data_IF_511708948053
#
_entry.id   IF_511708948053
#
_cell.length_a   1.000
_cell.length_b   1.000
_cell.length_c   1.000
_cell.angle_alpha   90.00
_cell.angle_beta   90.00
_cell.angle_gamma   90.00
#
_symmetry.space_group_name_H-M   'P 1'
#
loop_
_entity.id
_entity.type
_entity.pdbx_description
1 polymer ?
#
# COMPACT_ATOMS: atom_id res chain seq x y z
N UNK A 1 44.79 -9.37 -31.01
CA UNK A 1 44.86 -10.71 -31.23
C UNK A 1 44.89 -11.07 -29.75
N UNK A 2 43.86 -11.03 -29.14
CA UNK A 2 43.37 -12.08 -27.90
C UNK A 2 41.98 -12.77 -27.81
N UNK A 3 42.37 -13.96 -28.05
CA UNK A 3 40.62 -14.75 -28.34
C UNK A 3 40.64 -14.92 -26.62
N UNK A 4 39.45 -14.30 -26.49
CA UNK A 4 38.35 -15.15 -24.78
C UNK A 4 37.16 -15.30 -25.70
N UNK A 5 36.92 -16.61 -25.85
CA UNK A 5 36.00 -17.18 -25.85
C UNK A 5 35.53 -18.34 -24.68
N UNK A 6 34.71 -18.20 -23.84
CA UNK A 6 34.28 -19.03 -22.84
C UNK A 6 33.76 -18.44 -21.65
N UNK A 7 32.52 -18.82 -21.51
CA UNK A 7 31.90 -18.62 -20.03
C UNK A 7 30.56 -17.92 -20.19
N UNK A 8 29.53 -18.44 -20.74
CA UNK A 8 28.54 -18.42 -20.33
C UNK A 8 27.24 -19.54 -20.06
N UNK A 9 27.38 -19.86 -18.56
CA UNK A 9 26.01 -20.71 -18.23
C UNK A 9 25.79 -20.53 -16.84
N UNK A 10 25.38 -19.75 -16.04
CA UNK A 10 24.36 -19.52 -15.12
C UNK A 10 23.11 -19.26 -15.52
N UNK A 11 22.09 -20.23 -16.02
CA UNK A 11 20.83 -19.83 -15.49
C UNK A 11 20.06 -19.60 -14.17
N UNK A 12 19.80 -18.74 -13.96
CA UNK A 12 18.68 -18.10 -12.80
C UNK A 12 17.82 -18.82 -12.94
N UNK A 13 17.31 -20.15 -12.66
CA UNK A 13 15.94 -20.68 -12.85
C UNK A 13 15.55 -19.37 -11.85
N UNK A 14 14.42 -18.51 -12.30
CA UNK A 14 13.69 -17.54 -11.81
C UNK A 14 12.68 -18.72 -11.92
N UNK A 15 12.05 -19.91 -11.27
CA UNK A 15 10.48 -19.88 -11.10
C UNK A 15 9.59 -18.80 -10.95
N UNK A 16 9.54 -18.42 -12.22
CA UNK A 16 8.08 -17.16 -12.08
C UNK A 16 6.81 -18.38 -12.05
N UNK A 17 6.08 -17.91 -10.96
CA UNK A 17 5.15 -19.08 -10.80
C UNK A 17 3.92 -18.37 -11.38
N UNK A 18 3.46 -18.28 -12.61
CA UNK A 18 2.14 -17.50 -12.99
C UNK A 18 0.96 -18.50 -12.81
N UNK A 19 0.31 -17.61 -11.84
CA UNK A 19 -1.38 -18.63 -11.04
C UNK A 19 -1.56 -19.17 -13.10
N UNK A 20 -2.83 -19.79 -12.88
CA UNK A 20 -3.22 -20.13 -13.88
C UNK A 20 -4.41 -19.61 -13.68
N UNK A 21 -4.30 -18.28 -13.84
CA UNK A 21 -5.52 -17.00 -13.75
C UNK A 21 -6.13 -17.14 -15.11
N UNK A 22 -5.53 -17.65 -16.46
CA UNK A 22 -5.67 -17.14 -17.72
C UNK A 22 -6.35 -18.30 -18.39
N UNK A 23 -6.57 -19.35 -17.89
CA UNK A 23 -7.76 -20.44 -18.21
C UNK A 23 -8.48 -20.88 -17.48
N UNK A 24 -9.50 -19.55 -17.12
CA UNK A 24 -10.41 -19.71 -16.34
C UNK A 24 -11.35 -20.53 -17.67
N UNK A 25 -11.49 -21.83 -17.45
CA UNK A 25 -12.31 -22.44 -18.21
C UNK A 25 -13.93 -21.88 -18.53
N UNK A 26 -14.21 -21.43 -18.61
CA UNK A 26 -15.16 -20.50 -19.09
C UNK A 26 -16.55 -21.90 -19.44
N UNK A 27 -15.79 -23.02 -19.19
CA UNK A 27 -16.97 -24.46 -19.22
C UNK A 27 -17.52 -24.97 -18.07
N UNK A 28 -17.48 -24.42 -16.80
CA UNK A 28 -17.72 -24.78 -15.68
C UNK A 28 -18.41 -23.58 -15.03
N UNK A 29 -19.38 -22.77 -15.72
CA UNK A 29 -20.39 -21.93 -14.81
C UNK A 29 -21.48 -23.09 -14.40
N UNK A 30 -20.66 -22.57 -12.88
CA UNK A 30 -21.78 -23.20 -11.82
C UNK A 30 -23.00 -22.10 -11.79
N UNK A 31 -23.78 -22.38 -11.84
CA UNK A 31 -24.88 -21.81 -11.97
C UNK A 31 -25.53 -20.82 -10.94
N UNK A 32 -24.36 -21.21 -9.70
CA UNK A 32 -24.55 -20.15 -8.49
C UNK A 32 -23.84 -19.10 -8.34
N UNK A 33 -23.07 -18.39 -9.50
CA UNK A 33 -21.48 -17.56 -8.84
C UNK A 33 -22.65 -16.34 -9.15
N UNK A 34 -22.46 -15.32 -8.40
CA UNK A 34 -22.72 -14.12 -8.10
C UNK A 34 -21.92 -13.48 -9.44
N UNK A 35 -23.24 -12.71 -10.25
CA UNK A 35 -22.54 -12.11 -11.40
C UNK A 35 -22.33 -10.22 -11.32
N UNK A 36 -20.78 -10.04 -11.60
CA UNK A 36 -20.29 -8.62 -11.02
C UNK A 36 -20.69 -7.73 -11.95
N UNK A 37 -21.53 -6.48 -11.87
CA UNK A 37 -21.54 -5.40 -12.60
C UNK A 37 -20.27 -4.63 -13.26
N UNK A 38 -19.60 -5.28 -14.38
CA UNK A 38 -18.26 -4.88 -14.97
C UNK A 38 -18.84 -3.30 -14.95
N UNK A 39 -19.47 -3.31 -15.84
CA UNK A 39 -19.46 -2.21 -16.52
C UNK A 39 -19.67 -0.93 -15.57
N UNK A 40 -20.17 -1.18 -14.41
CA UNK A 40 -20.63 0.06 -13.16
C UNK A 40 -19.82 -0.08 -12.32
N UNK A 41 -18.76 -1.21 -12.02
CA UNK A 41 -17.49 -1.48 -11.56
C UNK A 41 -15.99 -0.15 -12.20
N UNK A 42 -16.47 -0.58 -13.84
CA UNK A 42 -15.49 0.53 -14.39
C UNK A 42 -16.21 1.73 -14.90
N UNK A 43 -17.25 2.17 -14.39
CA UNK A 43 -17.58 4.01 -14.56
C UNK A 43 -17.54 4.31 -13.26
N UNK A 44 -17.48 3.65 -12.01
CA UNK A 44 -17.05 3.94 -10.66
C UNK A 44 -15.31 4.78 -10.54
N UNK A 45 -14.82 3.31 -11.18
CA UNK A 45 -13.12 3.68 -10.86
C UNK A 45 -12.99 4.73 -12.30
N UNK A 46 -13.36 5.05 -13.01
CA UNK A 46 -13.39 6.19 -14.09
C UNK A 46 -13.62 7.37 -13.26
N UNK A 47 -14.74 7.41 -12.35
CA UNK A 47 -15.45 8.53 -12.10
C UNK A 47 -14.29 9.35 -10.51
N UNK A 48 -14.05 8.34 -9.99
CA UNK A 48 -12.92 8.12 -8.83
C UNK A 48 -11.66 8.60 -8.99
N UNK A 49 -11.21 8.18 -10.09
CA UNK A 49 -10.01 8.20 -10.93
C UNK A 49 -9.68 10.11 -11.27
N UNK A 50 -10.93 10.95 -11.48
CA UNK A 50 -10.68 12.02 -11.65
C UNK A 50 -10.28 13.16 -11.25
N UNK A 51 -11.32 12.51 -9.81
CA UNK A 51 -11.07 13.61 -8.49
C UNK A 51 -9.61 13.46 -7.84
N UNK A 52 -8.72 14.23 -8.10
CA UNK A 52 -7.33 14.84 -7.74
C UNK A 52 -7.41 14.69 -6.19
N UNK A 53 -6.92 13.76 -5.69
CA UNK A 53 -7.10 13.42 -4.17
C UNK A 53 -4.79 13.59 -3.12
N UNK A 54 -4.23 14.27 -4.31
CA UNK A 54 -2.90 14.00 -3.90
C UNK A 54 -2.71 14.33 -2.12
N UNK A 55 -2.28 13.05 -1.44
CA UNK A 55 -1.65 14.00 0.21
C UNK A 55 -0.79 14.98 -0.45
N UNK A 56 -0.72 16.06 0.60
CA UNK A 56 0.66 16.79 0.74
C UNK A 56 1.02 16.63 2.38
N UNK A 57 2.75 15.74 1.92
CA UNK A 57 2.97 15.80 3.39
C UNK A 57 3.90 16.85 3.66
N UNK A 58 3.77 18.31 3.14
CA UNK A 58 4.11 19.88 4.14
C UNK A 58 2.69 19.47 4.78
N UNK A 59 1.42 19.22 4.87
CA UNK A 59 0.36 19.93 5.22
C UNK A 59 0.33 19.26 6.45
N UNK A 60 -0.04 20.45 7.27
CA UNK A 60 -0.53 20.20 8.88
C UNK A 60 -2.14 19.97 9.20
N UNK A 61 -2.64 20.17 8.44
CA UNK A 61 -4.07 19.68 8.12
C UNK A 61 -4.55 17.99 8.27
N UNK A 62 -5.51 17.81 8.57
CA UNK A 62 -6.07 16.18 7.91
C UNK A 62 -7.26 16.71 7.67
N UNK A 63 -7.64 15.81 6.71
CA UNK A 63 -7.16 15.57 5.29
C UNK A 63 -5.83 16.53 5.09
N UNK A 64 -4.63 16.13 4.64
CA UNK A 64 -3.58 16.67 3.97
C UNK A 64 -4.16 17.59 2.83
N UNK A 65 -5.42 17.32 1.55
CA UNK A 65 -5.68 18.01 0.62
C UNK A 65 -7.40 17.95 0.60
N UNK A 66 -7.75 19.04 0.36
CA UNK A 66 -9.23 19.03 -0.01
C UNK A 66 -10.12 18.18 -0.86
N UNK A 67 -9.47 17.60 -1.80
CA UNK A 67 -9.77 16.71 -2.81
C UNK A 67 -10.31 14.87 -2.26
N UNK A 68 -9.71 14.91 -1.15
CA UNK A 68 -10.15 13.71 -0.59
C UNK A 68 -11.58 14.51 0.79
N UNK A 69 -11.90 15.21 0.82
CA UNK A 69 -12.92 15.81 1.06
C UNK A 69 -14.32 15.64 -0.09
N UNK A 70 -14.10 15.72 -1.28
CA UNK A 70 -14.56 15.85 -2.67
C UNK A 70 -15.02 14.34 -2.77
N UNK A 71 -13.63 13.64 -2.97
CA UNK A 71 -14.27 12.09 -3.34
C UNK A 71 -15.31 11.30 -2.34
N UNK A 72 -15.10 12.15 -0.64
CA UNK A 72 -15.60 11.11 0.21
C UNK A 72 -17.06 12.06 -0.05
N UNK A 73 -17.08 12.78 -0.18
CA UNK A 73 -19.06 13.65 -0.89
C UNK A 73 -19.63 12.55 -1.49
N UNK A 74 -18.78 11.89 -2.92
CA UNK A 74 -19.22 11.55 -3.79
C UNK A 74 -19.71 9.92 -3.29
N UNK A 75 -18.81 8.91 -2.46
CA UNK A 75 -18.74 8.01 -1.73
C UNK A 75 -20.09 8.30 -1.34
N UNK A 76 -19.78 9.34 -0.30
CA UNK A 76 -21.46 9.43 0.84
C UNK A 76 -23.18 9.23 0.07
N UNK A 77 -22.84 9.87 -1.21
CA UNK A 77 -23.88 9.87 -1.92
C UNK A 77 -24.32 8.97 -2.50
N UNK A 78 -23.66 7.71 -3.45
CA UNK A 78 -23.63 6.53 -3.88
C UNK A 78 -24.35 5.69 -2.95
N UNK A 79 -23.41 5.70 -1.57
CA UNK A 79 -23.66 4.82 -0.03
C UNK A 79 -24.68 4.82 0.15
N UNK A 80 -25.25 6.67 0.53
CA UNK A 80 -26.83 6.39 0.42
C UNK A 80 -28.02 6.23 -0.53
N UNK A 81 -27.26 6.34 -1.87
CA UNK A 81 -28.53 6.23 -2.75
C UNK A 81 -28.61 4.34 -3.05
N UNK A 82 -27.50 3.41 -2.38
CA UNK A 82 -27.74 2.35 -1.93
C UNK A 82 -28.34 1.87 -0.69
N UNK A 83 -28.74 2.99 -0.03
CA UNK A 83 -29.98 2.91 1.10
C UNK A 83 -29.08 2.63 2.52
N UNK A 84 -27.63 2.82 2.63
CA UNK A 84 -26.71 2.15 3.70
C UNK A 84 -27.31 3.66 4.62
N UNK A 85 -27.97 3.34 5.58
CA UNK A 85 -28.94 4.45 6.68
C UNK A 85 -27.77 4.98 7.53
N UNK A 86 -26.80 4.49 7.74
CA UNK A 86 -25.68 5.13 8.69
C UNK A 86 -24.36 5.58 8.35
N UNK A 87 -24.69 5.88 6.43
CA UNK A 87 -23.53 6.00 5.84
C UNK A 87 -22.84 7.91 6.56
N UNK A 88 -22.20 8.12 6.65
CA UNK A 88 -21.80 9.27 7.14
C UNK A 88 -20.07 9.47 6.53
N UNK A 89 -19.51 11.22 5.97
CA UNK A 89 -18.41 11.35 6.09
C UNK A 89 -18.80 12.32 6.99
N UNK A 90 -17.63 12.17 8.09
CA UNK A 90 -17.25 12.69 9.56
C UNK A 90 -16.21 13.98 9.56
N UNK A 91 -16.06 14.62 10.82
CA UNK A 91 -15.46 15.80 11.14
C UNK A 91 -14.20 15.73 10.25
N UNK A 92 -13.06 14.44 9.99
CA UNK A 92 -11.90 14.12 9.16
C UNK A 92 -12.47 13.51 8.25
N UNK A 93 -13.15 13.92 7.23
CA UNK A 93 -13.29 13.06 5.77
C UNK A 93 -13.30 12.14 5.57
N UNK A 94 -12.94 10.90 7.14
CA UNK A 94 -13.66 9.37 6.63
C UNK A 94 -15.01 9.24 6.42
N UNK A 95 -15.17 8.27 5.74
CA UNK A 95 -16.40 8.06 5.09
C UNK A 95 -17.09 6.48 5.44
N UNK A 96 -17.63 6.63 6.41
CA UNK A 96 -18.22 5.10 7.07
C UNK A 96 -19.65 5.12 6.61
N UNK A 97 -19.77 3.73 6.34
CA UNK A 97 -20.82 2.74 6.22
C UNK A 97 -21.35 1.55 7.02
N UNK A 98 -22.81 0.47 6.89
CA UNK A 98 -22.87 -0.62 7.01
C UNK A 98 -24.26 -0.77 6.45
N UNK A 99 -23.52 -2.71 5.88
CA UNK A 99 -24.11 -3.08 5.06
C UNK A 99 -24.92 -4.07 5.86
N UNK A 100 -26.16 -4.11 6.51
CA UNK A 100 -26.63 -4.86 7.57
C UNK A 100 -26.76 -6.53 7.49
N UNK A 101 -26.52 -7.16 8.30
CA UNK A 101 -26.64 -8.59 8.08
C UNK A 101 -27.71 -9.23 7.14
N UNK A 102 -27.42 -10.20 6.24
CA UNK A 102 -28.42 -10.45 5.32
C UNK A 102 -29.18 -11.82 6.40
N UNK A 103 -28.76 -12.12 7.38
CA UNK A 103 -29.54 -13.36 8.16
C UNK A 103 -29.84 -12.80 9.17
N UNK A 104 -30.02 -11.66 9.64
CA UNK A 104 -30.03 -10.05 11.02
C UNK A 104 -29.02 -11.13 12.38
N UNK A 105 -28.11 -11.65 12.08
CA UNK A 105 -26.76 -11.69 13.02
C UNK A 105 -26.19 -10.56 13.43
N UNK A 106 -25.88 -10.23 14.27
CA UNK A 106 -24.72 -9.25 14.38
C UNK A 106 -23.30 -9.78 14.26
N UNK A 107 -22.67 -10.60 14.72
CA UNK A 107 -21.35 -11.05 14.56
C UNK A 107 -20.92 -12.42 13.55
N UNK A 108 -19.77 -12.27 13.46
CA UNK A 108 -18.33 -11.06 13.35
C UNK A 108 -18.81 -10.42 12.07
N UNK A 109 -18.78 -9.08 12.67
CA UNK A 109 -18.94 -8.19 11.58
C UNK A 109 -17.48 -7.63 11.06
N UNK A 110 -16.80 -7.81 9.55
CA UNK A 110 -16.16 -7.61 8.80
C UNK A 110 -15.86 -6.46 8.55
N UNK A 111 -14.94 -5.45 8.53
CA UNK A 111 -14.70 -4.14 7.61
C UNK A 111 -13.68 -4.65 6.64
N UNK A 112 -13.99 -3.27 5.65
CA UNK A 112 -13.70 -3.19 4.18
C UNK A 112 -12.46 -1.97 4.29
N UNK A 113 -11.69 -1.47 3.88
CA UNK A 113 -10.67 -0.35 4.10
C UNK A 113 -10.42 -0.35 2.71
N UNK A 114 -10.39 0.69 2.22
CA UNK A 114 -9.22 1.46 1.46
C UNK A 114 -8.89 2.84 1.63
N UNK A 115 -8.03 3.58 1.10
CA UNK A 115 -7.75 5.12 0.94
C UNK A 115 -8.15 5.84 -0.10
N UNK A 116 -8.71 6.90 0.56
CA UNK A 116 -9.26 8.21 -0.83
C UNK A 116 -7.73 8.84 -1.74
N UNK A 117 -6.77 9.48 -0.93
CA UNK A 117 -5.72 10.11 -1.65
C UNK A 117 -5.06 9.09 -2.15
N UNK A 118 -4.02 9.61 -3.02
CA UNK A 118 -3.11 9.17 -3.87
C UNK A 118 -1.55 9.52 -3.62
N UNK A 119 -0.35 8.96 -3.96
CA UNK A 119 0.73 9.30 -3.49
C UNK A 119 1.07 10.93 -4.31
N UNK A 120 2.26 11.56 -3.56
CA UNK A 120 2.83 12.79 -3.95
C UNK A 120 3.81 12.51 -5.26
N UNK A 121 4.05 11.29 -5.27
CA UNK A 121 5.33 10.87 -6.21
C UNK A 121 5.63 11.11 -7.66
N UNK A 122 3.81 11.03 -7.98
CA UNK A 122 3.95 11.48 -9.26
C UNK A 122 2.84 12.28 -9.18
N UNK A 123 2.26 13.45 -10.23
CA UNK A 123 1.47 14.04 -10.36
C UNK A 123 0.05 13.24 -10.31
N UNK A 124 -0.80 13.86 -9.44
CA UNK A 124 -2.26 13.02 -9.41
C UNK A 124 -3.74 14.21 -10.10
N UNK A 125 -3.37 15.15 -10.28
CA UNK A 125 -4.28 16.23 -10.41
C UNK A 125 -4.69 16.46 -12.04
N UNK A 126 -6.38 16.35 -12.48
CA UNK A 126 -6.88 16.23 -13.91
C UNK A 126 -6.70 14.95 -14.82
N UNK A 127 -6.44 13.94 -14.12
CA UNK A 127 -6.08 12.63 -14.89
C UNK A 127 -7.20 12.34 -15.37
N UNK A 128 -6.52 11.72 -16.74
CA UNK A 128 -7.52 11.54 -18.00
C UNK A 128 -7.52 9.91 -18.55
N UNK A 129 -8.23 8.96 -17.82
CA UNK A 129 -8.40 7.67 -17.62
C UNK A 129 -8.36 7.17 -19.51
N UNK A 130 -7.40 5.96 -19.51
CA UNK A 130 -7.56 5.68 -20.61
C UNK A 130 -8.05 4.36 -20.85
N UNK A 131 -9.39 3.17 -21.09
CA UNK A 131 -9.83 2.30 -21.67
C UNK A 131 -9.72 1.37 -22.98
N UNK A 132 -8.69 0.59 -22.52
CA UNK A 132 -8.57 -0.46 -23.30
C UNK A 132 -9.03 -1.62 -23.14
N UNK A 133 -10.13 -2.15 -23.89
CA UNK A 133 -10.91 -3.31 -24.06
C UNK A 133 -10.44 -4.13 -24.72
N UNK A 134 -10.26 -4.89 -24.60
CA UNK A 134 -9.73 -6.76 -24.82
C UNK A 134 -8.43 -6.21 -25.68
N UNK A 135 -7.00 -6.08 -24.55
CA UNK A 135 -5.73 -5.83 -24.11
C UNK A 135 -5.23 -6.78 -25.19
N UNK A 136 -4.97 -6.46 -26.45
CA UNK A 136 -4.11 -7.36 -27.35
C UNK A 136 -3.05 -8.20 -27.62
N UNK A 137 -2.66 -7.81 -25.88
CA UNK A 137 -0.79 -8.00 -25.63
C UNK A 137 0.11 -7.24 -26.32
N UNK A 138 1.12 -7.18 -25.83
CA UNK A 138 2.59 -6.05 -26.16
C UNK A 138 2.69 -4.63 -25.40
N UNK A 139 3.54 -4.36 -25.51
CA UNK A 139 3.60 -2.87 -24.88
C UNK A 139 2.64 -1.63 -25.25
N UNK A 140 2.36 -0.68 -24.12
CA UNK A 140 1.14 0.04 -24.08
C UNK A 140 1.96 1.61 -24.16
N UNK A 141 1.79 2.11 -25.45
CA UNK A 141 1.95 2.86 -25.54
C UNK A 141 0.85 4.76 -24.97
N UNK A 142 1.59 5.30 -24.28
CA UNK A 142 0.41 5.97 -23.33
C UNK A 142 0.80 7.35 -24.53
N UNK A 143 -0.41 7.96 -24.21
CA UNK A 143 -0.75 9.77 -25.29
C UNK A 143 0.57 10.51 -25.04
N UNK A 144 0.97 10.78 -23.68
CA UNK A 144 2.27 11.52 -23.70
C UNK A 144 3.62 11.02 -24.24
N UNK A 145 3.51 9.68 -24.13
CA UNK A 145 4.76 9.21 -24.94
C UNK A 145 5.40 8.62 -24.40
N UNK A 146 4.65 8.27 -22.71
CA UNK A 146 5.76 7.29 -21.97
C UNK A 146 4.81 5.92 -22.15
N UNK A 147 5.98 4.59 -21.91
CA UNK A 147 5.84 3.26 -22.30
C UNK A 147 5.39 2.22 -21.13
N UNK A 148 4.34 1.30 -21.42
CA UNK A 148 4.28 0.62 -20.38
C UNK A 148 4.72 -0.48 -21.02
N UNK A 149 5.75 -1.09 -20.79
CA UNK A 149 6.25 -2.43 -21.74
C UNK A 149 6.76 -3.61 -20.71
N UNK A 150 6.19 -4.75 -21.66
CA UNK A 150 6.55 -6.21 -20.92
C UNK A 150 7.70 -6.52 -20.12
N UNK A 151 8.75 -5.99 -20.60
CA UNK A 151 9.99 -5.62 -20.14
C UNK A 151 10.15 -5.82 -18.55
N UNK A 152 9.36 -4.62 -18.64
CA UNK A 152 9.55 -4.19 -17.03
C UNK A 152 8.46 -4.45 -16.16
N UNK A 153 7.32 -5.27 -16.70
CA UNK A 153 6.05 -5.16 -15.96
C UNK A 153 5.76 -6.39 -16.82
N UNK A 154 6.18 -7.58 -16.17
CA UNK A 154 5.49 -9.23 -17.03
C UNK A 154 4.11 -9.72 -16.77
N UNK A 155 3.82 -9.10 -15.91
CA UNK A 155 2.08 -8.99 -15.48
C UNK A 155 1.15 -9.17 -17.09
N UNK A 156 1.47 -7.97 -17.88
CA UNK A 156 0.97 -7.22 -19.06
C UNK A 156 0.47 -8.54 -19.72
N UNK A 157 1.39 -9.67 -20.27
CA UNK A 157 1.25 -10.59 -20.66
C UNK A 157 0.29 -11.64 -20.32
N UNK A 158 0.07 -11.63 -19.22
CA UNK A 158 -0.91 -12.59 -19.41
C UNK A 158 -2.45 -11.82 -18.78
N UNK A 159 -2.34 -10.40 -18.88
CA UNK A 159 -3.65 -9.70 -19.16
C UNK A 159 -4.40 -9.62 -20.55
N UNK A 160 -3.96 -10.48 -21.70
CA UNK A 160 -4.24 -10.40 -22.83
C UNK A 160 -5.60 -10.97 -23.12
N UNK A 161 -6.85 -9.94 -23.65
CA UNK A 161 -8.52 -9.92 -23.75
C UNK A 161 -9.29 -9.62 -22.71
N UNK A 162 -8.00 -9.11 -21.50
CA UNK A 162 -8.84 -8.33 -20.73
C UNK A 162 -9.18 -6.90 -20.85
N UNK A 163 -9.42 -6.29 -19.91
CA UNK A 163 -9.61 -4.59 -20.13
C UNK A 163 -8.49 -4.06 -18.90
N UNK A 164 -8.25 -3.12 -19.88
CA UNK A 164 -7.05 -2.17 -18.50
C UNK A 164 -7.83 -0.95 -18.47
N UNK A 165 -7.41 -0.06 -17.76
CA UNK A 165 -7.19 1.32 -17.28
C UNK A 165 -6.10 1.95 -17.21
N UNK A 166 -5.19 2.74 -18.35
CA UNK A 166 -4.48 3.49 -17.91
C UNK A 166 -4.36 4.80 -17.66
N UNK A 167 -2.97 5.83 -17.49
CA UNK A 167 -3.53 6.93 -17.41
C UNK A 167 -3.07 8.06 -19.34
N UNK A 168 -3.35 9.06 -19.18
CA UNK A 168 -2.49 9.30 -20.43
C UNK A 168 -0.89 9.69 -19.99
N UNK A 169 0.01 8.96 -19.35
CA UNK A 169 1.13 9.44 -19.05
C UNK A 169 1.72 10.99 -18.84
N UNK A 170 0.73 11.38 -18.36
CA UNK A 170 1.50 12.80 -17.70
C UNK A 170 0.95 12.72 -16.28
N UNK A 171 -0.20 12.12 -15.40
CA UNK A 171 -0.07 11.72 -13.92
C UNK A 171 -0.09 10.40 -14.13
N UNK A 172 -0.04 10.28 -12.70
CA UNK A 172 -0.66 8.95 -12.24
C UNK A 172 -2.27 8.50 -12.20
N UNK A 173 -2.95 7.00 -12.49
CA UNK A 173 -3.81 6.68 -12.55
C UNK A 173 -5.15 6.95 -11.21
N UNK A 174 -4.26 6.56 -10.03
CA UNK A 174 -4.33 6.38 -8.99
C UNK A 174 -5.78 5.46 -8.60
N UNK A 175 -4.93 4.52 -9.01
CA UNK A 175 -5.73 2.79 -8.92
C UNK A 175 -5.26 2.45 -7.32
N UNK A 176 -4.21 2.76 -6.77
CA UNK A 176 -3.63 2.89 -5.40
C UNK A 176 -4.18 4.35 -4.94
N UNK A 177 -5.41 4.39 -4.17
CA UNK A 177 -6.16 2.90 -4.11
C UNK A 177 -8.00 2.84 -4.29
N UNK A 178 -7.91 4.17 -5.17
CA UNK A 178 -9.12 4.21 -5.65
C UNK A 178 -10.30 2.88 -6.78
N UNK A 179 -8.51 1.86 -6.98
CA UNK A 179 -9.47 0.44 -7.25
C UNK A 179 -9.81 -0.43 -5.85
N UNK A 180 -9.39 -0.31 -4.99
CA UNK A 180 -10.13 -0.79 -3.59
C UNK A 180 -11.56 -0.17 -3.49
N UNK A 181 -11.20 1.60 -3.36
CA UNK A 181 -12.46 2.10 -3.29
C UNK A 181 -13.75 1.29 -3.58
N UNK A 182 -13.94 1.30 -5.27
CA UNK A 182 -14.36 1.14 -6.30
C UNK A 182 -14.94 -0.38 -6.04
N UNK A 183 -13.74 -1.14 -5.68
CA UNK A 183 -13.91 -2.69 -5.29
C UNK A 183 -14.98 -2.98 -4.43
N UNK A 184 -15.33 -2.12 -3.07
CA UNK A 184 -15.78 -2.11 -2.15
C UNK A 184 -17.34 -1.45 -2.27
N UNK A 185 -17.69 -0.27 -3.15
CA UNK A 185 -18.38 0.11 -3.73
C UNK A 185 -19.30 -0.78 -4.12
N UNK A 186 -18.52 -1.71 -4.95
CA UNK A 186 -19.14 -2.71 -5.93
C UNK A 186 -19.59 -3.54 -5.35
N UNK A 187 -19.32 -4.11 -3.97
CA UNK A 187 -19.71 -5.16 -3.47
C UNK A 187 -20.65 -4.65 -2.57
N UNK A 188 -20.61 -3.31 -2.34
CA UNK A 188 -22.03 -2.96 -1.24
C UNK A 188 -23.31 -3.09 -2.28
N UNK A 189 -22.83 -2.76 -3.42
CA UNK A 189 -24.04 -2.64 -4.28
C UNK A 189 -24.35 -3.95 -4.78
N UNK A 190 -23.31 -5.45 -4.87
CA UNK A 190 -23.61 -6.53 -4.95
C UNK A 190 -24.59 -6.77 -3.99
N UNK A 191 -23.98 -6.84 -2.66
CA UNK A 191 -24.64 -7.15 -1.57
C UNK A 191 -26.51 -6.51 -1.41
N UNK A 192 -26.67 -5.61 -1.76
CA UNK A 192 -27.83 -4.90 -1.40
C UNK A 192 -28.52 -4.83 -2.51
N UNK A 193 -28.21 -5.71 -3.57
CA UNK A 193 -29.32 -6.13 -5.00
C UNK A 193 -29.25 -7.58 -4.93
N UNK A 194 -28.33 -8.41 -4.03
CA UNK A 194 -28.71 -9.96 -4.40
C UNK A 194 -28.78 -10.22 -2.54
N UNK A 195 -30.29 -9.96 -2.16
CA UNK A 195 -30.72 -10.23 -0.45
C UNK A 195 -30.35 -11.85 -0.11
N UNK A 196 -30.20 -12.22 -1.01
CA UNK A 196 -30.17 -14.14 -0.90
C UNK A 196 -28.30 -14.45 -0.49
N UNK A 197 -27.56 -13.57 -0.87
CA UNK A 197 -26.22 -13.86 -0.64
C UNK A 197 -26.40 -13.50 1.08
N UNK A 198 -25.65 -14.96 1.79
CA UNK A 198 -25.75 -14.92 2.96
C UNK A 198 -24.40 -14.42 4.01
N UNK A 199 -24.31 -12.93 4.49
CA UNK A 199 -22.88 -12.84 5.20
C UNK A 199 -23.82 -12.11 6.56
N UNK A 200 -22.65 -11.86 7.21
CA UNK A 200 -23.01 -10.45 8.47
C UNK A 200 -23.09 -9.17 8.38
N UNK A 201 -22.95 -8.47 9.39
CA UNK A 201 -22.76 -7.04 9.23
C UNK A 201 -21.12 -6.89 8.52
N UNK A 202 -21.41 -5.96 7.17
CA UNK A 202 -20.04 -5.16 6.60
C UNK A 202 -19.91 -3.97 6.57
N UNK A 203 -18.97 -3.22 7.44
CA UNK A 203 -18.86 -2.34 7.54
C UNK A 203 -17.71 -1.41 6.38
N UNK A 204 -17.93 -0.61 6.15
CA UNK A 204 -17.36 0.00 4.42
C UNK A 204 -16.61 1.02 5.74
N UNK A 205 -15.24 1.33 5.42
CA UNK A 205 -14.31 2.63 5.70
C UNK A 205 -13.36 3.25 4.78
N UNK A 206 -13.48 4.18 4.48
CA UNK A 206 -13.01 4.98 3.80
C UNK A 206 -11.98 6.01 4.07
N UNK A 207 -10.09 5.60 4.04
CA UNK A 207 -9.55 6.79 4.83
C UNK A 207 -8.75 7.68 4.44
N UNK A 208 -7.73 8.32 4.53
CA UNK A 208 -7.14 10.14 4.21
C UNK A 208 -5.80 9.38 4.79
N UNK A 209 -5.21 10.00 3.43
CA UNK A 209 -3.59 10.49 4.01
C UNK A 209 -2.79 9.04 4.36
N UNK A 210 -3.11 8.33 3.68
CA UNK A 210 -2.14 6.79 3.61
C UNK A 210 -1.00 7.25 3.75
N UNK A 211 -1.00 7.66 2.10
CA UNK A 211 0.25 8.00 1.47
C UNK A 211 1.38 8.98 2.31
N UNK A 212 1.16 9.03 2.75
CA UNK A 212 1.83 9.96 4.36
C UNK A 212 1.88 9.42 5.23
N UNK A 213 1.26 8.02 5.92
CA UNK A 213 1.31 7.25 6.62
C UNK A 213 0.67 7.92 8.02
N UNK A 214 -0.54 8.68 7.83
CA UNK A 214 -1.27 8.99 8.45
C UNK A 214 -2.80 8.57 8.58
N UNK A 215 -3.50 7.23 7.75
CA UNK A 215 -4.22 6.96 7.11
C UNK A 215 -5.54 6.34 8.66
N UNK A 216 -4.70 5.78 9.55
CA UNK A 216 -5.03 5.54 10.40
C UNK A 216 -5.50 6.16 11.85
N UNK A 217 -4.67 7.67 12.20
CA UNK A 217 -4.87 8.40 12.67
C UNK A 217 -6.17 8.92 13.53
N UNK A 218 -6.91 8.82 12.85
CA UNK A 218 -8.68 9.43 12.98
C UNK A 218 -9.39 8.52 12.98
N UNK A 219 -9.09 7.17 12.92
CA UNK A 219 -9.91 5.81 13.05
C UNK A 219 -10.49 6.01 13.99
N UNK A 220 -11.89 5.71 14.81
CA UNK A 220 -12.03 5.45 15.98
C UNK A 220 -12.45 4.01 15.63
N UNK A 221 -11.58 2.89 16.64
CA UNK A 221 -12.03 1.54 16.34
C UNK A 221 -13.44 1.12 17.43
N UNK A 222 -14.31 1.74 18.59
CA UNK A 222 -14.81 1.51 18.86
C UNK A 222 -16.08 1.70 17.99
N UNK A 223 -16.27 2.64 17.34
CA UNK A 223 -16.83 2.90 16.50
C UNK A 223 -17.23 1.97 14.88
N UNK A 224 -16.16 1.75 14.33
CA UNK A 224 -16.05 1.00 13.84
C UNK A 224 -16.33 -0.46 14.14
N UNK A 225 -15.81 -0.86 15.35
CA UNK A 225 -16.73 -1.92 15.90
C UNK A 225 -16.02 -3.32 15.14
N UNK A 226 -15.23 -3.79 14.68
CA UNK A 226 -15.27 -5.12 13.91
C UNK A 226 -14.30 -5.95 14.60
N UNK A 227 -14.90 -7.12 13.64
CA UNK A 227 -13.97 -8.34 14.73
C UNK A 227 -12.79 -8.42 13.38
N UNK A 228 -12.87 -8.23 12.62
CA UNK A 228 -11.69 -8.53 11.53
C UNK A 228 -11.86 -7.17 10.38
N UNK A 229 -10.95 -6.84 9.76
CA UNK A 229 -10.67 -5.87 8.61
C UNK A 229 -10.13 -6.55 7.52
N UNK A 230 -10.12 -6.11 6.06
CA UNK A 230 -9.38 -6.36 5.33
C UNK A 230 -9.05 -4.76 4.78
N UNK A 231 -7.84 -4.28 4.30
CA UNK A 231 -7.41 -3.47 3.45
C UNK A 231 -7.78 -4.10 1.85
N UNK A 232 -7.78 -3.41 0.53
CA UNK A 232 -8.54 -3.46 -1.01
C UNK A 232 -7.41 -2.75 -1.16
N UNK A 233 -5.99 -2.58 -0.97
CA UNK A 233 -4.72 -1.84 -1.15
C UNK A 233 -3.35 -2.81 -1.93
N UNK A 234 -3.89 -4.22 -2.34
CA UNK A 234 -2.83 -5.17 -2.89
C UNK A 234 -2.72 -4.96 -3.94
N UNK A 235 -1.33 -5.10 -4.81
CA UNK A 235 -1.51 -5.05 -6.15
C UNK A 235 -1.48 -6.33 -6.82
N UNK A 236 -1.75 -6.44 -7.97
CA UNK A 236 -2.34 -7.61 -8.80
C UNK A 236 -3.41 -7.84 -8.45
N UNK A 237 -3.12 -9.32 -8.79
CA UNK A 237 -4.63 -10.17 -8.48
C UNK A 237 -4.49 -11.02 -7.50
N UNK A 238 -5.62 -11.92 -6.89
CA UNK A 238 -5.22 -13.01 -5.71
C UNK A 238 -3.72 -12.95 -5.24
N UNK A 239 -3.75 -12.32 -4.37
CA UNK A 239 -2.44 -11.91 -3.31
C UNK A 239 -3.00 -11.83 -2.04
N UNK A 240 -2.69 -12.51 -1.07
CA UNK A 240 -2.60 -12.04 0.37
C UNK A 240 -1.67 -11.64 1.28
N UNK A 241 -1.37 -9.91 1.71
CA UNK A 241 -0.16 -9.74 2.09
C UNK A 241 -0.70 -10.04 3.45
N UNK A 242 0.10 -11.30 3.66
CA UNK A 242 0.22 -11.59 5.37
C UNK A 242 1.16 -10.91 6.44
N UNK A 243 2.10 -10.32 6.04
CA UNK A 243 3.32 -9.48 6.15
C UNK A 243 3.64 -8.58 5.73
N UNK A 244 4.13 -7.91 7.21
CA UNK A 244 4.66 -6.48 6.68
C UNK A 244 6.09 -5.86 7.10
N UNK A 245 6.97 -4.96 6.55
CA UNK A 245 8.29 -4.65 7.71
C UNK A 245 7.11 -4.43 9.04
N UNK A 246 8.41 -4.07 9.76
CA UNK A 246 7.90 -3.12 10.89
C UNK A 246 9.05 -2.35 10.79
N UNK A 247 8.99 -1.02 11.02
CA UNK A 247 9.25 0.07 10.73
C UNK A 247 9.34 1.27 11.85
N UNK A 248 10.91 2.06 11.66
CA UNK A 248 11.07 3.37 12.41
C UNK A 248 11.80 3.96 11.50
N UNK A 249 11.67 5.66 11.63
CA UNK A 249 12.05 6.70 11.67
C UNK A 249 13.41 6.67 12.45
N UNK A 250 14.11 7.65 11.93
CA UNK A 250 15.62 7.93 12.60
C UNK A 250 15.59 9.09 12.58
N UNK A 251 15.76 10.37 13.68
CA UNK A 251 16.66 11.65 13.26
C UNK A 251 18.12 11.76 13.72
N UNK A 252 18.69 11.92 13.38
CA UNK A 252 20.41 12.28 14.09
C UNK A 252 20.53 13.68 13.67
N UNK A 253 21.06 14.36 15.36
CA UNK A 253 21.20 15.70 14.81
C UNK A 253 22.66 16.07 15.24
N UNK A 254 23.62 16.78 14.56
CA UNK A 254 24.69 17.13 15.46
C UNK A 254 24.94 18.39 15.42
N UNK A 255 25.67 18.93 16.58
CA UNK A 255 25.78 20.31 16.82
C UNK A 255 27.62 20.26 16.85
N UNK A 256 27.89 21.20 15.35
CA UNK A 256 29.07 21.64 15.63
C UNK A 256 29.30 23.33 16.27
N UNK A 257 30.32 23.77 15.76
CA UNK A 257 30.95 25.12 16.58
C UNK A 257 31.61 25.99 14.86
N UNK A 258 30.44 27.26 15.04
CA UNK A 258 31.06 27.90 13.49
C UNK A 258 31.49 29.09 13.85
N UNK A 259 32.68 29.19 12.70
CA UNK A 259 33.45 30.57 13.25
C UNK A 259 33.71 31.15 11.49
N UNK A 260 34.10 32.11 11.30
CA UNK A 260 34.71 32.63 9.78
C UNK A 260 35.81 31.87 9.61
N UNK A 261 35.85 31.32 8.27
CA UNK A 261 36.66 30.28 7.58
C UNK A 261 38.28 30.82 7.88
N UNK A 262 38.66 32.56 7.74
CA UNK A 262 39.90 32.76 7.88
C UNK A 262 40.79 32.35 9.17
N UNK A 263 39.96 32.37 10.00
CA UNK A 263 40.32 31.95 11.51
C UNK A 263 39.33 30.65 12.19
N UNK A 264 39.78 29.69 11.24
CA UNK A 264 38.76 28.34 11.67
C UNK A 264 39.98 27.60 12.22
N UNK A 265 40.84 27.35 12.23
CA UNK A 265 42.09 26.54 12.32
C UNK A 265 42.34 25.75 13.58
N UNK A 266 41.84 24.94 14.04
CA UNK A 266 41.87 24.15 15.69
C UNK A 266 40.80 24.65 16.05
N UNK A 267 39.46 25.05 15.84
CA UNK A 267 38.40 26.48 15.86
C UNK A 267 37.00 25.79 15.64
N UNK A 268 36.83 25.71 14.62
CA UNK A 268 36.01 25.51 13.84
C UNK A 268 35.64 23.62 14.20
N UNK A 269 34.57 23.28 14.57
CA UNK A 269 33.48 21.66 14.18
C UNK A 269 32.59 22.13 13.31
N UNK A 270 32.72 21.21 11.96
CA UNK A 270 31.67 21.40 11.21
C UNK A 270 30.98 20.36 10.70
N UNK A 271 29.59 20.55 11.15
CA UNK A 271 28.90 19.61 11.71
C UNK A 271 28.10 18.67 10.44
N UNK A 272 28.34 19.63 8.74
CA UNK A 272 28.06 18.72 7.56
C UNK A 272 28.98 18.13 7.44
N UNK A 273 30.08 17.97 7.98
CA UNK A 273 31.23 16.90 7.27
C UNK A 273 31.16 15.76 8.63
N UNK A 274 30.16 16.44 9.94
CA UNK A 274 29.72 15.10 10.92
C UNK A 274 29.32 14.00 10.10
N UNK A 275 27.42 14.68 9.94
CA UNK A 275 26.62 14.08 8.77
C UNK A 275 27.11 13.45 8.12
N UNK A 276 27.86 14.05 6.79
CA UNK A 276 28.51 13.45 5.19
C UNK A 276 29.77 11.87 6.13
N UNK A 277 30.29 11.89 7.35
CA UNK A 277 30.97 11.14 8.09
C UNK A 277 30.26 10.10 8.56
N UNK A 278 28.97 10.06 9.02
CA UNK A 278 28.51 9.60 9.82
C UNK A 278 27.27 8.68 8.46
N UNK A 279 26.81 9.18 7.65
CA UNK A 279 26.38 8.33 6.33
C UNK A 279 27.23 7.65 5.59
N UNK A 280 28.45 8.33 5.28
CA UNK A 280 29.49 7.17 4.49
C UNK A 280 30.24 5.70 5.37
N UNK A 281 29.63 6.09 6.42
CA UNK A 281 30.33 5.15 7.94
C UNK A 281 28.72 3.92 7.71
N UNK A 282 27.33 3.87 7.56
CA UNK A 282 26.58 3.38 7.55
C UNK A 282 26.59 1.83 6.32
N UNK A 283 26.19 1.10 6.85
CA UNK A 283 26.55 -0.09 5.92
C UNK A 283 25.85 -0.26 5.08
N UNK A 284 25.99 0.98 3.58
CA UNK A 284 25.57 0.82 2.58
C UNK A 284 25.41 -0.86 1.70
N UNK A 285 26.52 -1.51 1.52
CA UNK A 285 26.71 -2.82 1.07
C UNK A 285 25.85 -3.70 1.34
N UNK A 286 25.41 -3.90 2.46
CA UNK A 286 24.86 -4.98 3.41
C UNK A 286 23.22 -4.40 4.01
N UNK A 287 23.05 -3.42 3.77
CA UNK A 287 21.71 -2.90 4.57
C UNK A 287 21.45 -1.91 4.40
N UNK A 288 21.29 -1.62 2.85
CA UNK A 288 20.76 -0.25 1.74
C UNK A 288 19.51 -0.87 1.20
N UNK A 289 18.43 -0.13 0.93
CA UNK A 289 17.40 -0.12 0.13
C UNK A 289 18.08 -0.52 -1.53
N UNK A 290 19.33 -0.07 -1.67
CA UNK A 290 19.62 -0.46 -3.10
C UNK A 290 21.00 -1.50 -3.08
N UNK A 291 20.69 -2.35 -2.17
CA UNK A 291 21.77 -3.72 -1.80
C UNK A 291 20.50 -4.64 -1.26
N UNK A 292 19.83 -4.41 -0.90
CA UNK A 292 18.44 -5.41 0.10
C UNK A 292 17.53 -5.63 -1.07
N UNK A 293 16.96 -7.23 -0.82
CA UNK A 293 16.08 -7.66 -1.40
C UNK A 293 15.17 -8.73 -0.83
N UNK A 294 14.01 -9.15 -1.31
CA UNK A 294 13.24 -10.04 -0.55
C UNK A 294 13.09 -9.59 1.08
N UNK A 295 13.35 -10.33 1.82
CA UNK A 295 13.21 -10.14 3.34
C UNK A 295 13.89 -9.57 4.08
N UNK A 296 15.20 -9.26 3.48
CA UNK A 296 16.21 -8.19 3.92
C UNK A 296 16.11 -6.81 3.98
N UNK A 297 16.47 -6.70 5.76
CA UNK A 297 16.49 -5.49 5.75
C UNK A 297 16.66 -4.22 5.67
N UNK A 298 16.95 -2.99 6.15
CA UNK A 298 17.67 -2.24 5.50
C UNK A 298 17.77 -0.68 6.51
N UNK A 299 18.59 0.51 6.75
CA UNK A 299 18.94 1.72 7.10
C UNK A 299 18.82 2.31 5.88
N UNK A 300 17.99 3.26 5.69
CA UNK A 300 17.92 4.26 4.87
C UNK A 300 18.20 5.58 5.04
N UNK A 301 19.08 6.63 4.81
CA UNK A 301 19.24 8.08 4.89
C UNK A 301 18.42 8.23 3.88
N UNK A 302 18.15 9.48 3.92
CA UNK A 302 16.71 9.53 2.79
C UNK A 302 17.30 11.65 2.50
N UNK A 303 17.21 12.02 4.09
CA UNK A 303 17.41 13.83 3.76
C UNK A 303 18.58 13.56 4.61
N UNK A 304 19.46 14.80 4.44
CA UNK A 304 20.86 15.18 5.02
C UNK A 304 20.11 16.97 4.83
N UNK A 305 20.23 17.96 5.60
CA UNK A 305 20.22 18.99 5.93
C UNK A 305 21.08 19.70 7.03
N UNK A 306 21.47 21.26 7.07
CA UNK A 306 22.19 21.85 7.61
C UNK A 306 23.21 23.11 7.46
N UNK A 307 24.18 23.65 7.94
CA UNK A 307 25.16 24.00 8.00
C UNK A 307 25.97 23.55 8.73
N UNK A 308 27.19 24.96 9.24
CA UNK A 308 28.55 24.24 9.12
C UNK A 308 28.40 24.50 11.40
N UNK A 309 27.21 24.82 11.56
CA UNK A 309 26.48 24.93 13.26
C UNK A 309 26.33 23.89 13.49
N UNK A 310 25.34 23.42 12.47
CA UNK A 310 24.27 22.17 12.81
C UNK A 310 24.06 21.83 11.50
N UNK A 311 23.56 19.95 11.80
CA UNK A 311 23.49 19.13 10.59
C UNK A 311 22.42 18.34 11.08
N UNK A 312 21.31 18.05 10.65
CA UNK A 312 20.24 16.86 10.34
C UNK A 312 20.39 15.82 9.59
N UNK A 313 20.21 14.52 10.02
CA UNK A 313 20.24 13.35 8.96
C UNK A 313 18.82 12.49 9.53
N UNK A 314 17.74 12.02 8.44
CA UNK A 314 16.34 11.49 8.52
C UNK A 314 16.77 10.29 7.80
N UNK A 315 16.27 9.41 8.93
CA UNK A 315 16.37 7.77 7.93
C UNK A 315 15.04 7.17 8.24
N UNK A 316 14.97 6.17 7.38
CA UNK A 316 14.02 5.12 7.93
C UNK A 316 14.66 3.46 8.02
N UNK A 317 13.76 3.10 8.99
CA UNK A 317 14.35 1.24 9.64
C UNK A 317 13.74 0.86 9.11
N UNK A 318 13.86 -0.60 8.38
CA UNK A 318 12.57 -1.75 8.45
C UNK A 318 13.70 -3.05 8.29
N UNK A 319 12.64 -3.80 8.83
CA UNK A 319 12.94 -5.47 9.10
C UNK A 319 11.67 -5.88 9.20
N UNK A 320 11.65 -7.44 8.82
CA UNK A 320 10.21 -7.54 9.16
C UNK A 320 10.67 -8.72 10.40
N UNK A 321 11.62 -8.69 10.78
CA UNK A 321 11.95 -8.93 12.35
C UNK A 321 12.04 -7.58 12.97
N UNK A 322 10.88 -7.49 14.16
CA UNK A 322 10.87 -6.56 15.04
C UNK A 322 12.05 -6.00 15.67
N UNK A 323 12.65 -7.46 16.37
CA UNK A 323 14.25 -7.02 16.99
C UNK A 323 15.55 -6.34 15.98
N UNK A 324 15.53 -6.50 14.59
CA UNK A 324 16.30 -6.26 14.17
C UNK A 324 15.90 -4.30 14.09
N UNK A 325 15.11 -3.44 14.38
CA UNK A 325 15.22 -2.37 14.20
C UNK A 325 15.64 -1.81 15.88
N UNK A 326 15.84 -2.54 17.05
CA UNK A 326 16.65 -2.08 17.42
C UNK A 326 17.96 -2.48 17.83
N UNK A 327 18.49 -3.15 16.84
CA UNK A 327 20.01 -3.08 16.53
C UNK A 327 20.24 -2.79 15.25
N UNK A 328 19.66 -1.62 14.93
CA UNK A 328 19.69 -0.65 13.70
C UNK A 328 19.79 0.79 14.68
N UNK A 329 19.02 0.97 15.43
CA UNK A 329 19.06 1.97 16.31
C UNK A 329 20.21 1.81 16.93
N UNK A 330 20.52 0.69 17.89
CA UNK A 330 21.81 1.05 18.55
C UNK A 330 23.17 0.97 17.25
N UNK A 331 23.33 0.48 16.64
CA UNK A 331 24.19 0.84 14.94
C UNK A 331 24.32 2.38 14.78
N UNK A 332 22.97 3.11 14.71
CA UNK A 332 22.65 4.26 14.11
C UNK A 332 23.71 5.27 15.44
N UNK A 333 23.50 4.91 16.73
CA UNK A 333 23.94 5.53 17.98
C UNK A 333 25.43 5.43 18.01
N UNK A 334 26.01 4.20 17.72
CA UNK A 334 27.59 3.89 17.53
C UNK A 334 28.28 4.55 16.99
N UNK A 335 27.60 4.45 15.56
CA UNK A 335 28.02 5.62 14.43
C UNK A 335 27.90 6.97 14.56
N UNK A 336 26.93 7.62 14.64
CA UNK A 336 27.19 8.74 15.81
C UNK A 336 28.52 9.14 16.56
N UNK A 337 28.23 8.12 18.06
CA UNK A 337 29.14 8.70 18.97
C UNK A 337 30.65 8.31 18.55
N UNK A 338 31.11 7.21 17.18
CA UNK A 338 32.41 7.12 16.64
C UNK A 338 32.08 8.76 15.65
N UNK A 339 32.19 8.95 15.35
CA UNK A 339 32.03 10.58 14.83
C UNK A 339 32.25 11.83 15.52
N UNK A 340 31.06 11.73 16.93
CA UNK A 340 31.97 12.62 18.01
C UNK A 340 33.07 12.31 18.61
N UNK A 341 33.93 10.78 18.39
CA UNK A 341 35.16 10.80 18.88
C UNK A 341 35.93 10.86 18.14
N UNK A 342 35.65 11.27 16.57
CA UNK A 342 36.63 11.69 16.13
C UNK A 342 36.68 13.52 15.60
N UNK A 343 35.78 13.67 16.28
CA UNK A 343 35.81 14.99 15.79
C UNK A 343 35.60 16.12 17.07
N UNK A 344 36.42 16.71 17.87
CA UNK A 344 37.07 17.34 18.98
C UNK A 344 35.77 17.91 19.33
N UNK A 345 35.00 18.58 20.33
CA UNK A 345 33.92 19.55 20.42
C UNK A 345 32.35 19.66 19.29
N UNK A 346 32.09 18.24 18.92
CA UNK A 346 31.02 17.96 18.17
C UNK A 346 30.26 17.14 19.17
N UNK A 347 28.94 17.29 19.13
CA UNK A 347 27.70 17.05 19.90
C UNK A 347 27.06 16.09 18.87
N UNK A 348 26.80 14.93 19.09
CA UNK A 348 25.61 14.18 18.66
C UNK A 348 24.04 13.88 19.48
N UNK A 349 23.00 13.79 18.81
CA UNK A 349 21.72 13.32 19.30
C UNK A 349 21.21 12.24 18.25
N UNK A 350 20.51 10.93 18.83
CA UNK A 350 20.06 10.17 17.95
C UNK A 350 18.50 10.21 18.57
N UNK A 351 17.36 10.50 17.73
CA UNK A 351 16.11 10.24 17.99
C UNK A 351 15.30 8.93 17.14
N UNK A 352 14.69 8.15 17.95
CA UNK A 352 14.11 6.89 17.22
C UNK A 352 12.82 7.44 17.39
N UNK A 353 11.97 7.27 16.44
CA UNK A 353 10.63 7.68 16.15
C UNK A 353 10.07 6.52 16.01
N UNK A 354 9.16 5.93 16.35
CA UNK A 354 8.19 4.54 16.41
C UNK A 354 7.33 5.06 15.25
N UNK A 355 6.90 3.99 14.12
CA UNK A 355 6.14 4.27 13.12
C UNK A 355 5.11 2.87 13.73
N UNK A 356 5.23 1.69 12.55
CA UNK A 356 4.59 0.65 12.52
C UNK A 356 5.09 -1.03 12.76
N UNK A 357 4.47 -1.74 13.53
CA UNK A 357 4.89 -2.95 13.13
C UNK A 357 4.44 -4.08 12.11
N UNK A 358 5.19 -5.16 11.97
CA UNK A 358 4.64 -6.37 11.43
C UNK A 358 3.66 -6.88 11.45
N UNK A 359 2.14 -6.78 10.31
CA UNK A 359 1.41 -7.14 11.10
C UNK A 359 0.47 -8.65 10.86
N UNK A 360 1.79 -9.75 10.39
CA UNK A 360 2.14 -11.10 11.22
C UNK A 360 1.64 -11.15 12.12
N UNK A 361 2.25 -10.85 13.52
CA UNK A 361 2.30 -10.85 15.01
C UNK A 361 0.74 -10.89 15.02
N UNK A 362 -0.14 -9.51 14.98
CA UNK A 362 -1.31 -9.47 15.24
C UNK A 362 -2.20 -10.40 14.75
N UNK A 363 -2.48 -10.52 13.31
CA UNK A 363 -3.01 -11.72 12.31
C UNK A 363 -2.78 -12.78 13.56
N UNK A 364 -2.01 -13.52 14.34
CA UNK A 364 -1.47 -14.12 14.66
C UNK A 364 -2.63 -14.86 15.69
N UNK A 365 -3.38 -13.62 16.53
CA UNK A 365 -4.58 -13.68 17.13
C UNK A 365 -6.03 -14.08 16.59
N UNK A 366 -5.70 -13.75 15.46
CA UNK A 366 -7.05 -14.36 14.43
C UNK A 366 -6.63 -14.63 13.19
N UNK A 367 -5.98 -16.24 13.29
CA UNK A 367 -5.45 -16.63 11.77
C UNK A 367 -6.59 -16.95 11.11
N UNK A 368 -7.97 -16.79 11.25
CA UNK A 368 -9.11 -17.22 10.33
C UNK A 368 -9.02 -15.83 8.92
N UNK A 369 -8.62 -14.64 9.55
CA UNK A 369 -8.52 -13.24 8.84
C UNK A 369 -7.74 -13.96 7.41
N UNK A 370 -6.77 -14.67 7.73
CA UNK A 370 -5.79 -15.15 6.27
C UNK A 370 -6.60 -16.51 5.66
N UNK A 371 -7.24 -17.31 6.74
CA UNK A 371 -7.40 -18.71 6.26
C UNK A 371 -8.70 -18.60 5.63
N UNK A 372 -9.46 -17.89 5.91
CA UNK A 372 -11.03 -17.54 5.53
C UNK A 372 -10.98 -17.40 3.80
N UNK A 373 -9.55 -16.42 4.23
CA UNK A 373 -9.61 -15.25 2.78
C UNK A 373 -8.95 -16.05 1.85
N UNK A 374 -8.16 -17.55 2.42
CA UNK A 374 -7.28 -18.46 1.30
C UNK A 374 -8.38 -19.27 1.17
N UNK A 375 -9.03 -19.90 2.04
CA UNK A 375 -10.40 -20.65 1.51
C UNK A 375 -11.82 -19.99 0.43
N UNK A 376 -11.72 -18.42 0.54
CA UNK A 376 -12.60 -18.15 -0.52
C UNK A 376 -12.31 -18.25 -1.94
N UNK A 377 -10.41 -17.60 -2.23
CA UNK A 377 -10.16 -18.21 -3.42
C UNK A 377 -10.02 -20.15 -3.65
N UNK A 378 -9.76 -20.99 -2.83
CA UNK A 378 -10.28 -22.07 -3.15
C UNK A 378 -11.21 -22.60 -3.31
N UNK A 379 -12.33 -22.04 -2.84
CA UNK A 379 -13.72 -21.70 -3.31
C UNK A 379 -14.35 -21.51 -4.82
N UNK A 380 -13.43 -20.40 -5.03
CA UNK A 380 -13.72 -20.14 -6.59
C UNK A 380 -13.07 -20.75 -7.47
N UNK A 381 -11.89 -21.53 -6.97
CA UNK A 381 -11.09 -22.68 -7.90
C UNK A 381 -9.69 -21.19 -8.62
N UNK A 382 -9.52 -19.87 -7.73
CA UNK A 382 -8.47 -19.39 -7.95
C UNK A 382 -7.18 -19.81 -7.27
N UNK A 383 -6.27 -19.55 -8.29
CA UNK A 383 -5.19 -19.84 -7.32
C UNK A 383 -4.71 -17.96 -6.80
N UNK A 384 -3.77 -18.36 -5.61
CA UNK A 384 -3.63 -17.47 -5.03
C UNK A 384 -1.80 -17.05 -4.51
N UNK A 385 -1.57 -16.40 -4.06
CA UNK A 385 -0.26 -16.21 -3.39
C UNK A 385 -0.25 -15.47 -1.75
N UNK A 386 0.49 -16.08 -1.14
CA UNK A 386 1.09 -15.23 0.25
C UNK A 386 1.95 -14.20 0.01
N UNK A 387 1.95 -13.64 0.34
CA UNK A 387 3.04 -12.47 -0.29
C UNK A 387 3.45 -11.33 0.85
N UNK A 388 4.48 -10.69 1.17
CA UNK A 388 5.08 -9.83 2.63
C UNK A 388 5.31 -8.27 1.47
N UNK A 389 4.83 -7.43 2.22
CA UNK A 389 5.05 -5.76 1.78
C UNK A 389 6.23 -5.53 2.01
N UNK A 390 7.39 -4.84 1.49
CA UNK A 390 8.70 -4.30 2.14
C UNK A 390 7.96 -2.50 2.64
N UNK A 391 6.98 -2.54 3.00
CA UNK A 391 6.65 -1.42 3.67
C UNK A 391 5.40 -1.69 4.67
N UNK A 392 4.64 -0.91 4.73
CA UNK A 392 3.38 -0.60 5.80
C UNK A 392 1.86 -0.30 4.50
N UNK A 393 1.12 -0.88 5.60
CA UNK A 393 -0.09 -0.12 5.00
C UNK A 393 -1.23 0.60 5.70
N UNK A 394 -1.99 1.31 6.14
CA UNK A 394 -3.12 1.05 6.84
C UNK A 394 -4.05 -0.17 7.52
N UNK A 395 -3.43 -1.39 7.22
CA UNK A 395 -3.68 -2.62 7.69
C UNK A 395 -2.13 -2.91 8.94
N UNK A 396 -1.74 -2.35 8.57
CA UNK A 396 -0.37 -2.85 9.74
C UNK A 396 -0.61 -1.94 10.80
N UNK A 397 -1.33 -0.96 10.70
CA UNK A 397 -1.34 0.15 11.62
C UNK A 397 -2.66 -0.43 12.55
N UNK A 398 -3.84 -0.54 11.88
CA UNK A 398 -4.94 -1.52 12.41
C UNK A 398 -4.40 -2.53 13.28
N UNK A 399 -3.97 -3.54 12.63
CA UNK A 399 -3.77 -4.76 13.42
C UNK A 399 -2.75 -4.49 14.66
N UNK A 400 -1.65 -3.05 14.43
CA UNK A 400 -0.88 -3.18 15.91
C UNK A 400 -1.70 -2.45 16.77
N UNK A 401 -3.25 -1.51 16.96
CA UNK A 401 -3.98 -1.11 17.27
C UNK A 401 -5.04 -2.19 18.07
N UNK A 402 -4.67 -3.65 17.43
CA UNK A 402 -5.60 -4.89 17.99
C UNK A 402 -6.73 -5.28 16.70
N UNK A 403 -6.82 -4.83 15.60
CA UNK A 403 -8.13 -4.79 14.92
C UNK A 403 -6.94 -5.73 13.80
N UNK A 404 -7.10 -7.10 13.74
CA UNK A 404 -6.32 -7.93 12.68
C UNK A 404 -6.89 -7.89 11.29
N UNK A 405 -6.02 -7.19 10.46
CA UNK A 405 -5.93 -6.41 9.16
C UNK A 405 -5.03 -7.22 8.03
N UNK A 406 -5.49 -7.91 7.52
CA UNK A 406 -4.46 -8.51 5.90
C UNK A 406 -4.69 -7.52 5.03
N UNK A 407 -3.89 -7.99 4.14
CA UNK A 407 -4.53 -6.73 2.70
C UNK A 407 -4.58 -7.72 1.63
N UNK A 408 -5.17 -7.46 0.78
CA UNK A 408 -5.76 -8.01 -0.73
C UNK A 408 -5.91 -7.38 -1.45
N UNK A 409 -5.71 -7.94 -3.03
CA UNK A 409 -5.39 -7.29 -4.17
C UNK A 409 -6.07 -7.00 -4.72
N UNK A 410 -6.21 -5.54 -5.25
CA UNK A 410 -7.45 -4.62 -5.71
C UNK A 410 -7.13 -4.30 -7.35
N UNK A 411 -5.95 -5.44 -7.86
CA UNK A 411 -5.76 -5.31 -9.82
C UNK A 411 -4.77 -3.83 -9.84
N UNK A 412 -4.33 -3.51 -9.41
CA UNK A 412 -3.78 -1.81 -9.33
C UNK A 412 -1.98 -2.22 -9.71
N UNK A 413 -1.52 -1.88 -10.88
CA UNK A 413 -0.47 -1.96 -11.12
C UNK A 413 0.26 -0.85 -11.40
N UNK A 414 1.81 -0.99 -11.04
CA UNK A 414 2.99 0.34 -11.42
C UNK A 414 2.41 1.49 -10.56
N UNK A 415 1.99 1.38 -9.75
CA UNK A 415 1.97 2.42 -8.79
C UNK A 415 2.37 3.57 -8.46
N UNK A 416 2.27 5.08 -8.13
CA UNK A 416 3.37 5.56 -7.88
C UNK A 416 3.80 6.36 -9.26
N UNK A 417 3.49 5.93 -10.35
CA UNK A 417 4.43 6.71 -11.09
C UNK A 417 3.06 6.93 -12.73
N UNK A 418 3.84 7.62 -13.47
CA UNK A 418 2.46 7.55 -14.81
C UNK A 418 2.46 6.85 -15.61
N UNK A 419 3.11 5.45 -15.29
CA UNK A 419 2.52 4.53 -15.97
C UNK A 419 1.92 3.16 -15.42
N UNK A 420 1.48 3.92 -13.75
CA UNK A 420 -0.10 3.25 -13.19
C UNK A 420 -1.07 2.61 -14.48
N UNK A 421 -1.73 1.51 -14.17
CA UNK A 421 -2.65 0.71 -14.61
C UNK A 421 -3.18 0.20 -13.47
N UNK A 422 -4.52 -0.13 -13.95
CA UNK A 422 -5.37 -1.22 -13.35
C UNK A 422 -5.99 -1.72 -14.29
N UNK A 423 -6.33 -3.63 -13.41
CA UNK A 423 -7.16 -4.34 -14.57
C UNK A 423 -8.51 -4.68 -13.87
N UNK A 424 -9.94 -4.13 -14.67
CA UNK A 424 -10.81 -4.17 -14.14
C UNK A 424 -10.88 -5.95 -14.20
N UNK A 425 -10.73 -6.72 -14.70
CA UNK A 425 -11.10 -8.12 -14.75
C UNK A 425 -10.58 -8.91 -13.58
N UNK A 426 -9.55 -7.98 -12.84
CA UNK A 426 -8.71 -8.50 -11.75
C UNK A 426 -9.80 -7.80 -10.90
N UNK A 427 -9.72 -6.60 -10.58
CA UNK A 427 -11.02 -5.62 -10.10
C UNK A 427 -12.25 -6.73 -9.72
N UNK A 428 -12.89 -6.53 -10.90
CA UNK A 428 -14.18 -7.59 -10.96
C UNK A 428 -13.74 -9.19 -10.09
N UNK A 429 -12.93 -9.98 -10.03
CA UNK A 429 -12.25 -10.87 -9.42
C UNK A 429 -12.43 -10.70 -7.60
N UNK A 430 -11.66 -9.62 -7.74
CA UNK A 430 -11.68 -9.43 -5.92
C UNK A 430 -13.06 -9.40 -5.30
N UNK A 431 -13.98 -8.10 -6.20
CA UNK A 431 -15.23 -8.31 -6.00
C UNK A 431 -15.96 -9.54 -5.74
N UNK A 432 -15.81 -10.79 -6.34
CA UNK A 432 -16.20 -12.29 -6.37
C UNK A 432 -15.67 -12.76 -5.21
N UNK A 433 -14.31 -12.42 -5.04
CA UNK A 433 -13.70 -12.71 -3.68
C UNK A 433 -14.08 -12.58 -2.39
N UNK A 434 -14.61 -11.30 -2.16
CA UNK A 434 -15.38 -10.82 -1.58
C UNK A 434 -16.18 -11.00 -0.95
N UNK A 435 -17.85 -11.66 -1.90
CA UNK A 435 -18.76 -12.19 -1.60
C UNK A 435 -18.77 -13.93 -0.83
N UNK A 436 -17.48 -14.24 -1.72
CA UNK A 436 -17.49 -15.79 -1.02
C UNK A 436 -16.54 -15.25 0.37
N UNK A 437 -15.77 -14.65 0.73
CA UNK A 437 -15.20 -14.46 2.32
C UNK A 437 -16.44 -13.82 2.94
N UNK A 438 -17.49 -12.85 2.70
CA UNK A 438 -18.29 -12.25 3.48
C UNK A 438 -19.30 -13.69 3.77
N UNK A 439 -19.43 -14.49 2.96
CA UNK A 439 -20.37 -15.94 3.28
C UNK A 439 -19.33 -16.67 4.21
N UNK A 440 -18.40 -16.90 4.06
CA UNK A 440 -17.48 -17.28 5.04
C UNK A 440 -17.61 -17.02 6.56
N UNK A 441 -17.09 -15.31 6.68
CA UNK A 441 -17.25 -15.00 7.93
C UNK A 441 -18.59 -15.28 8.75
N UNK A 442 -19.48 -15.06 8.00
CA UNK A 442 -20.90 -15.39 8.13
C UNK A 442 -21.44 -16.85 8.78
N UNK A 443 -20.55 -17.78 8.80
CA UNK A 443 -20.67 -19.07 9.09
C UNK A 443 -19.70 -19.02 10.48
N UNK A 444 -18.69 -18.60 10.58
CA UNK A 444 -17.38 -18.77 11.81
C UNK A 444 -18.34 -18.32 13.19
N UNK A 445 -17.77 -19.54 13.81
CA UNK A 445 -18.43 -19.22 15.20
C UNK A 445 -17.01 -19.34 16.41
N UNK A 446 -17.14 -17.87 16.78
CA UNK A 446 -15.54 -18.05 17.81
C UNK A 446 -15.58 -18.72 19.13
#
# INVERSE_FOLDING_TARGET
>A
MYNLSGLCSNGADSNVFFPRFLQINMTAASSDRVQINRERLLQRFLSYVQVGTSADPASDSYPSSSGQWDLGKLLLQELRALTIEDACQDEHALVWGTVPASNGELEPTVALVAHLDTSPEAPGENVQPQVIRSYAGGDIELPAGNMIDVASCPALDLMRGMTLVTTDGKTLLGGDDKAGVAIIMELVATLVENPHLVHGPVKVLFTCDEEIGRGTDKIDLEKLNATVAYTLDGGSAAVIDEETFSADGAIVHFEGHNIHPSIAKDRMVNAVRAAADFVAKLPRETCSPETTREREGFIHPYTIEGGVGEATVELILRSFETEDLKTYAEQLQATADAVVQAMPGLKASVEIVRQYRNLREGLSHLPEAVTLAKQAFDNLGIDYKSESIRGGTDGSQLTEKGLPTPNLSSGQHNIHAVTEFACLDEMAAAVEHLVELMSLWSQYRS
#
